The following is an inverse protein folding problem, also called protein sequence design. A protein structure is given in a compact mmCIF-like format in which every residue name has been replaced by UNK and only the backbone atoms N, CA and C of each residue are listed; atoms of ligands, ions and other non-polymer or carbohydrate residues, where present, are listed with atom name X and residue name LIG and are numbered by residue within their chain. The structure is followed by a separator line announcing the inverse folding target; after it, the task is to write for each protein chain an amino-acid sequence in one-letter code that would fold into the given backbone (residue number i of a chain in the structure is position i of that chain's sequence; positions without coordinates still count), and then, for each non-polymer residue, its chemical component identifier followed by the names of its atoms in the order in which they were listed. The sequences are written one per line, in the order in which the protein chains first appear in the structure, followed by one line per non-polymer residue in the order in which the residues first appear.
data_IF_990583226937
#
_entry.id   IF_990583226937
#
_cell.length_a   1.000
_cell.length_b   1.000
_cell.length_c   1.000
_cell.angle_alpha   90.00
_cell.angle_beta   90.00
_cell.angle_gamma   90.00
#
_symmetry.space_group_name_H-M   'P 1'
#
loop_
_entity.id
_entity.type
_entity.pdbx_description
1 polymer ?
#
# COMPACT_ATOMS: atom_id res chain seq x y z
N UNK A 1 48.57 -36.04 64.99
CA UNK A 1 48.86 -35.35 63.29
C UNK A 1 47.69 -34.39 62.93
N UNK A 2 48.40 -33.55 61.70
CA UNK A 2 47.68 -31.79 62.07
C UNK A 2 46.49 -31.96 61.33
N UNK A 3 45.74 -31.04 62.17
CA UNK A 3 44.28 -30.43 61.47
C UNK A 3 44.81 -29.71 60.10
N UNK A 4 44.19 -29.44 58.92
CA UNK A 4 43.87 -29.05 58.09
C UNK A 4 42.67 -27.65 58.03
N UNK A 5 42.59 -26.71 58.27
CA UNK A 5 41.37 -25.85 57.79
C UNK A 5 41.67 -25.49 56.25
N UNK A 6 40.79 -26.15 55.41
CA UNK A 6 40.81 -25.47 54.34
C UNK A 6 39.43 -24.31 54.56
N UNK A 7 40.10 -23.30 54.26
CA UNK A 7 39.45 -22.00 53.59
C UNK A 7 39.14 -22.04 52.53
N UNK A 8 37.40 -21.86 52.45
CA UNK A 8 36.78 -21.98 51.30
C UNK A 8 35.97 -19.97 50.94
N UNK A 9 37.15 -19.73 49.54
CA UNK A 9 36.73 -18.42 49.14
C UNK A 9 35.37 -18.47 48.39
N UNK A 10 34.50 -17.53 48.89
CA UNK A 10 32.89 -18.04 47.82
C UNK A 10 33.34 -16.87 47.12
N UNK A 11 33.53 -17.48 45.23
CA UNK A 11 33.48 -16.54 44.29
C UNK A 11 32.07 -15.95 43.96
N UNK A 12 32.04 -15.16 44.57
CA UNK A 12 30.96 -13.52 43.88
C UNK A 12 30.68 -14.08 42.72
N UNK A 13 29.84 -15.00 41.46
CA UNK A 13 29.85 -14.93 39.96
C UNK A 13 28.86 -13.38 40.13
N UNK A 14 29.23 -12.45 40.20
CA UNK A 14 28.13 -11.47 39.31
C UNK A 14 27.31 -11.11 38.10
N UNK A 15 26.97 -11.93 38.07
CA UNK A 15 25.94 -11.99 36.43
C UNK A 15 25.45 -10.99 36.46
N UNK A 16 26.04 -10.06 35.33
CA UNK A 16 25.32 -8.36 35.08
C UNK A 16 24.53 -9.22 34.66
N UNK A 17 22.65 -8.59 34.77
CA UNK A 17 21.56 -9.01 34.19
C UNK A 17 21.72 -7.35 33.21
N UNK A 18 22.19 -7.34 32.04
CA UNK A 18 21.60 -6.27 31.32
C UNK A 18 20.07 -6.35 31.03
N UNK A 19 19.63 -5.61 31.31
CA UNK A 19 17.87 -5.04 31.68
C UNK A 19 17.95 -4.43 30.08
N UNK A 20 17.92 -5.43 29.37
CA UNK A 20 17.50 -4.58 27.97
C UNK A 20 16.56 -3.42 28.16
N UNK A 21 16.51 -2.33 28.61
CA UNK A 21 15.55 -1.06 28.17
C UNK A 21 14.40 -1.41 27.01
N UNK A 22 13.75 -1.95 27.26
CA UNK A 22 12.50 -1.91 25.95
C UNK A 22 12.35 -0.35 25.67
N UNK A 23 12.30 -0.37 24.64
CA UNK A 23 12.15 1.70 24.42
C UNK A 23 11.03 1.94 24.60
N UNK A 24 10.69 3.03 25.43
CA UNK A 24 9.29 3.49 25.57
C UNK A 24 8.68 3.11 24.63
N UNK A 25 6.87 2.81 24.81
CA UNK A 25 6.15 2.43 24.31
C UNK A 25 5.21 4.20 23.94
N UNK A 26 6.26 4.57 22.77
CA UNK A 26 5.74 6.05 22.34
C UNK A 26 4.95 5.84 21.31
N UNK A 27 3.98 6.58 21.38
CA UNK A 27 2.51 6.23 21.27
C UNK A 27 2.95 5.61 19.67
N UNK A 28 2.35 4.16 19.44
CA UNK A 28 2.42 3.59 18.08
C UNK A 28 1.27 4.52 17.48
N UNK A 29 2.47 5.53 16.40
CA UNK A 29 1.47 5.88 15.44
C UNK A 29 1.00 4.63 14.05
N UNK A 30 0.05 5.12 13.94
CA UNK A 30 -0.66 4.43 12.76
C UNK A 30 0.45 4.01 11.72
N UNK A 31 0.97 4.96 11.34
CA UNK A 31 2.69 4.29 10.56
C UNK A 31 2.83 3.24 10.48
N UNK A 32 3.72 3.00 11.85
CA UNK A 32 4.93 2.24 12.68
C UNK A 32 5.81 2.94 12.06
N UNK A 33 7.11 1.46 12.21
CA UNK A 33 8.66 1.99 12.18
C UNK A 33 8.47 1.03 10.67
N UNK A 34 9.66 1.71 9.66
CA UNK A 34 10.18 1.17 8.56
C UNK A 34 10.19 -0.57 8.76
N UNK A 35 11.24 -1.09 9.93
CA UNK A 35 10.77 -2.48 9.89
C UNK A 35 9.45 -3.37 10.03
N UNK A 36 8.38 -2.51 11.15
CA UNK A 36 7.03 -2.81 10.69
C UNK A 36 6.52 -3.08 9.05
N UNK A 37 6.73 -1.71 8.97
CA UNK A 37 6.08 -1.60 6.88
C UNK A 37 6.82 -2.60 5.97
N UNK A 38 8.45 -2.94 6.45
CA UNK A 38 8.62 -3.90 5.64
C UNK A 38 8.49 -5.31 5.63
N UNK A 39 7.90 -5.63 7.37
CA UNK A 39 7.61 -6.73 7.84
C UNK A 39 5.83 -7.32 7.15
N UNK A 40 5.01 -6.35 7.23
CA UNK A 40 4.12 -5.61 6.28
C UNK A 40 3.65 -6.27 5.04
N UNK A 41 5.07 -5.66 4.02
CA UNK A 41 4.59 -6.37 2.93
C UNK A 41 5.20 -7.90 2.77
N UNK A 42 6.30 -8.07 3.33
CA UNK A 42 6.30 -10.21 3.94
C UNK A 42 4.91 -10.14 3.84
N UNK A 43 4.66 -10.33 4.73
CA UNK A 43 3.29 -10.55 4.91
C UNK A 43 2.15 -10.64 4.18
N UNK A 44 1.83 -9.77 3.32
CA UNK A 44 1.08 -9.67 2.13
C UNK A 44 1.43 -10.10 0.76
N UNK A 45 3.04 -10.51 0.81
CA UNK A 45 3.27 -11.00 -0.66
C UNK A 45 3.19 -12.85 0.24
N UNK A 46 3.72 -13.01 0.93
CA UNK A 46 3.26 -14.54 1.66
C UNK A 46 1.64 -14.88 1.48
N UNK A 47 0.81 -14.32 1.68
CA UNK A 47 -0.63 -14.48 1.91
C UNK A 47 -0.49 -14.65 0.24
N UNK A 48 -0.40 -13.46 -0.35
CA UNK A 48 -0.57 -13.75 -1.36
C UNK A 48 -0.53 -14.63 -2.76
N UNK A 49 1.46 -15.42 -2.37
CA UNK A 49 1.63 -16.35 -2.48
C UNK A 49 0.79 -17.73 -2.19
N UNK A 50 0.34 -17.45 -1.06
CA UNK A 50 -0.58 -18.93 -0.52
C UNK A 50 -1.87 -19.16 -1.41
N UNK A 51 -2.51 -18.48 -2.00
CA UNK A 51 -3.27 -18.11 -2.60
C UNK A 51 -3.50 -19.08 -3.90
N UNK A 52 -4.36 -19.98 -4.15
CA UNK A 52 -4.32 -20.95 -5.12
C UNK A 52 -5.27 -20.40 -6.24
N UNK A 53 -5.92 -19.53 -6.21
CA UNK A 53 -6.78 -18.93 -7.17
C UNK A 53 -6.29 -17.71 -8.16
N UNK A 54 -4.85 -17.85 -8.15
CA UNK A 54 -4.22 -17.24 -9.34
C UNK A 54 -4.07 -18.41 -10.78
N UNK A 55 -4.38 -17.53 -11.83
CA UNK A 55 -5.08 -17.95 -13.28
C UNK A 55 -3.37 -17.92 -13.77
N UNK A 56 -2.55 -18.82 -13.87
CA UNK A 56 -1.31 -19.31 -14.97
C UNK A 56 -1.78 -18.64 -16.31
N UNK A 57 -2.91 -18.80 -16.68
CA UNK A 57 -3.27 -18.54 -17.99
C UNK A 57 -3.51 -16.77 -18.42
N UNK A 58 -3.55 -16.27 -17.50
CA UNK A 58 -4.29 -14.90 -17.19
C UNK A 58 -2.74 -13.93 -17.01
N UNK A 59 -2.16 -14.73 -16.32
CA UNK A 59 -0.54 -14.06 -15.76
C UNK A 59 0.42 -14.17 -17.38
N UNK A 60 0.31 -15.40 -18.10
CA UNK A 60 1.12 -15.36 -19.61
C UNK A 60 0.56 -14.56 -20.28
N UNK A 61 -0.71 -14.39 -20.27
CA UNK A 61 -1.27 -13.50 -21.22
C UNK A 61 -1.27 -12.25 -21.47
N UNK A 62 -1.43 -11.76 -20.05
CA UNK A 62 -1.37 -10.31 -19.47
C UNK A 62 -0.01 -9.86 -19.44
N UNK A 63 1.30 -10.69 -19.24
CA UNK A 63 2.70 -10.79 -19.35
C UNK A 63 3.15 -9.91 -17.51
N UNK A 64 2.18 -10.29 -16.63
CA UNK A 64 3.01 -9.96 -15.29
C UNK A 64 2.79 -11.07 -14.26
N UNK A 65 3.18 -10.27 -13.57
CA UNK A 65 3.54 -11.29 -11.76
C UNK A 65 3.23 -10.77 -10.70
N UNK A 66 1.86 -10.75 -9.82
CA UNK A 66 1.60 -10.44 -9.13
C UNK A 66 2.35 -10.06 -7.65
N UNK A 67 3.75 -11.24 -7.35
CA UNK A 67 4.77 -11.17 -6.47
C UNK A 67 5.69 -10.42 -7.06
N UNK A 68 5.97 -10.87 -8.07
CA UNK A 68 7.29 -9.05 -9.17
C UNK A 68 6.62 -8.37 -9.05
N UNK A 69 5.35 -7.37 -9.50
CA UNK A 69 4.90 -6.43 -9.52
C UNK A 69 4.41 -5.89 -7.91
N UNK A 70 4.56 -6.53 -6.98
CA UNK A 70 3.92 -6.27 -5.52
C UNK A 70 5.53 -5.91 -5.12
N UNK A 71 6.51 -6.54 -5.29
CA UNK A 71 7.85 -5.83 -4.35
C UNK A 71 8.38 -5.11 -5.19
N UNK A 72 8.23 -4.76 -6.87
CA UNK A 72 8.71 -3.20 -6.99
C UNK A 72 7.98 -1.95 -6.68
N UNK A 73 7.04 -2.35 -5.58
CA UNK A 73 6.71 -1.27 -5.10
C UNK A 73 6.62 -0.81 -3.58
N UNK A 74 7.29 -1.92 -2.99
CA UNK A 74 7.95 -2.54 -1.83
C UNK A 74 7.95 -0.57 -1.41
N UNK A 75 9.28 -0.10 -2.22
CA UNK A 75 9.87 1.32 -1.45
C UNK A 75 8.63 1.97 -1.37
N UNK A 76 7.60 2.45 -1.65
CA UNK A 76 6.55 3.35 -1.45
C UNK A 76 6.13 3.10 -0.65
N UNK A 77 6.02 1.57 -0.11
CA UNK A 77 5.29 1.51 1.04
C UNK A 77 6.29 1.72 2.64
N UNK A 78 7.28 1.18 2.42
CA UNK A 78 8.29 1.32 3.37
C UNK A 78 8.61 2.62 3.37
N UNK A 79 8.89 3.50 2.45
CA UNK A 79 9.77 5.10 2.28
C UNK A 79 8.08 5.50 2.89
N UNK A 80 7.06 5.59 2.57
CA UNK A 80 5.93 6.20 3.05
C UNK A 80 6.08 6.94 4.75
N UNK A 81 5.88 8.75 4.28
CA UNK A 81 6.45 9.29 5.82
C UNK A 81 4.86 10.01 6.51
N UNK A 82 3.85 9.35 5.60
CA UNK A 82 2.40 10.26 6.49
C UNK A 82 1.78 8.99 6.18
N UNK A 83 0.67 8.99 6.86
CA UNK A 83 -0.64 8.10 7.00
C UNK A 83 -1.52 7.78 5.59
N UNK A 84 -1.33 9.64 4.88
CA UNK A 84 -1.71 9.32 3.64
C UNK A 84 -0.86 8.70 2.39
N UNK A 85 0.33 9.06 2.31
CA UNK A 85 1.44 8.33 1.59
C UNK A 85 1.25 6.31 1.80
N UNK A 86 1.14 5.83 3.12
CA UNK A 86 1.17 5.01 3.38
C UNK A 86 0.05 3.87 2.90
N UNK A 87 -1.40 5.00 3.17
CA UNK A 87 -2.55 4.15 2.35
C UNK A 87 -2.75 3.72 1.30
N UNK A 88 -2.50 5.29 0.15
CA UNK A 88 -2.32 5.07 -1.11
C UNK A 88 -0.94 3.60 -1.60
N UNK A 89 0.10 3.84 -0.93
CA UNK A 89 0.62 2.40 -1.22
C UNK A 89 0.26 0.85 -0.86
N UNK A 90 -0.31 0.81 -0.07
CA UNK A 90 -1.14 -0.01 0.43
C UNK A 90 -2.19 -0.32 -0.71
N UNK A 91 -2.86 0.37 -1.14
CA UNK A 91 -3.66 0.46 -2.42
C UNK A 91 -3.08 0.29 -3.84
N UNK A 92 -1.89 0.87 -4.22
CA UNK A 92 -0.91 0.58 -4.92
C UNK A 92 -0.87 -0.90 -4.65
N UNK A 93 -0.10 -1.41 -4.17
CA UNK A 93 0.21 -2.82 -3.54
C UNK A 93 -0.56 -3.79 -3.64
N UNK A 94 -1.87 -3.35 -3.39
CA UNK A 94 -2.90 -4.39 -3.55
C UNK A 94 -3.39 -4.22 -4.81
N UNK A 95 -3.33 -3.35 -5.85
CA UNK A 95 -3.54 -3.09 -6.87
C UNK A 95 -2.61 -3.84 -8.06
N UNK A 96 -1.19 -4.05 -7.63
CA UNK A 96 -0.26 -4.67 -8.38
C UNK A 96 -0.91 -6.30 -8.88
N UNK A 97 -2.02 -6.87 -7.88
CA UNK A 97 -2.64 -8.27 -8.05
C UNK A 97 -3.37 -8.34 -9.60
N UNK A 98 -3.80 -7.29 -10.14
CA UNK A 98 -4.86 -6.98 -10.46
C UNK A 98 -6.35 -7.80 -10.75
N UNK A 99 -6.58 -7.50 -9.49
CA UNK A 99 -7.53 -8.56 -8.88
C UNK A 99 -9.21 -7.68 -8.28
N UNK A 100 -10.19 -7.74 -9.24
CA UNK A 100 -10.80 -7.03 -8.94
C UNK A 100 -11.70 -6.41 -7.54
N UNK A 101 -11.81 -7.69 -7.16
CA UNK A 101 -11.83 -8.40 -6.08
C UNK A 101 -11.55 -8.14 -4.45
N UNK A 102 -10.59 -7.17 -4.60
CA UNK A 102 -9.35 -7.04 -3.93
C UNK A 102 -9.88 -5.37 -4.05
N UNK A 103 -9.43 -5.13 -2.43
CA UNK A 103 -9.86 -3.75 -2.35
C UNK A 103 -8.92 -3.36 -0.66
N UNK A 104 -8.69 -2.33 -0.57
CA UNK A 104 -8.13 -1.48 0.43
C UNK A 104 -9.44 -0.65 1.32
N UNK A 105 -9.48 -0.42 2.11
CA UNK A 105 -10.55 0.36 3.18
C UNK A 105 -9.87 1.10 4.41
N UNK A 106 -10.29 2.27 4.74
CA UNK A 106 -10.20 2.70 6.13
C UNK A 106 -11.17 1.74 6.86
N UNK A 107 -10.24 1.64 8.01
CA UNK A 107 -10.99 1.17 9.30
C UNK A 107 -11.03 1.83 10.56
N UNK A 108 -11.65 1.61 11.91
CA UNK A 108 -11.63 2.57 12.92
C UNK A 108 -10.61 2.15 13.67
N UNK A 109 -9.76 3.06 14.02
CA UNK A 109 -8.57 3.13 14.67
C UNK A 109 -7.22 2.65 13.72
N UNK A 110 -7.72 2.73 12.65
CA UNK A 110 -6.62 2.45 11.52
C UNK A 110 -5.80 3.89 10.69
N UNK A 111 -5.58 3.93 9.60
CA UNK A 111 -5.00 4.70 9.09
C UNK A 111 -5.67 5.95 8.89
N UNK A 112 -5.91 7.18 8.86
CA UNK A 112 -6.29 8.61 8.43
C UNK A 112 -6.27 9.48 7.44
N UNK A 113 -7.05 9.27 6.88
CA UNK A 113 -7.20 9.95 5.78
C UNK A 113 -7.66 11.43 5.65
N UNK A 114 -6.88 12.51 5.21
CA UNK A 114 -7.30 14.14 5.34
C UNK A 114 -8.83 13.66 4.38
N UNK A 115 -9.32 14.60 5.07
CA UNK A 115 -10.87 14.70 4.84
C UNK A 115 -10.50 15.93 3.72
N UNK A 116 -10.96 15.23 2.58
CA UNK A 116 -11.14 16.36 0.74
C UNK A 116 -12.85 15.61 0.52
N UNK A 117 -13.38 16.59 0.08
CA UNK A 117 -14.27 16.63 -0.77
C UNK A 117 -14.66 15.53 -1.48
N UNK A 118 -15.18 14.34 -1.77
CA UNK A 118 -15.28 13.76 -3.03
C UNK A 118 -15.71 14.78 -4.34
N UNK A 119 -14.63 15.10 -5.21
CA UNK A 119 -14.79 15.70 -6.30
C UNK A 119 -15.33 14.54 -7.55
N UNK A 120 -16.95 14.86 -7.51
CA UNK A 120 -16.87 14.49 -9.38
C UNK A 120 -17.33 15.46 -10.50
N UNK A 121 -16.16 15.27 -11.55
CA UNK A 121 -16.23 15.98 -12.32
C UNK A 121 -17.96 15.83 -12.97
N UNK A 122 -18.33 16.84 -13.64
CA UNK A 122 -19.88 17.30 -14.05
C UNK A 122 -19.81 16.34 -16.00
N UNK A 123 -19.26 15.43 -16.19
CA UNK A 123 -19.22 14.84 -17.24
C UNK A 123 -18.88 12.97 -16.85
N UNK A 124 -19.56 12.63 -17.56
CA UNK A 124 -19.37 10.89 -18.03
C UNK A 124 -18.25 10.82 -18.84
N UNK A 125 -17.79 9.57 -18.62
CA UNK A 125 -16.26 9.25 -19.30
C UNK A 125 -16.33 8.16 -20.02
N UNK A 126 -16.13 7.45 -21.32
CA UNK A 126 -16.57 6.25 -21.98
C UNK A 126 -14.86 5.98 -22.86
N UNK A 127 -14.16 4.62 -22.47
CA UNK A 127 -12.93 5.07 -23.41
C UNK A 127 -13.62 4.33 -24.87
N UNK A 128 -13.21 4.47 -26.13
CA UNK A 128 -13.20 3.90 -27.03
C UNK A 128 -12.02 3.26 -27.63
N UNK A 129 -12.17 1.94 -27.31
CA UNK A 129 -10.81 0.75 -28.14
C UNK A 129 -11.18 0.34 -29.98
N UNK A 130 -11.99 1.15 -29.99
CA UNK A 130 -12.32 0.69 -31.58
C UNK A 130 -10.69 0.94 -32.17
N UNK A 131 -9.39 1.66 -31.85
CA UNK A 131 -8.20 1.54 -31.79
C UNK A 131 -7.26 1.25 -31.30
N UNK A 132 -6.71 0.01 -30.55
CA UNK A 132 -6.15 -0.72 -29.72
C UNK A 132 -4.83 -0.39 -29.11
N UNK A 133 -4.53 0.55 -30.63
CA UNK A 133 -2.95 1.09 -31.04
C UNK A 133 -3.13 2.69 -29.72
N UNK A 134 -4.45 3.17 -30.80
CA UNK A 134 -4.59 4.65 -29.72
C UNK A 134 -6.19 4.55 -29.05
N UNK A 135 -5.91 3.77 -28.33
CA UNK A 135 -7.34 3.97 -27.04
C UNK A 135 -7.77 5.43 -26.77
N UNK A 136 -9.02 6.13 -27.03
CA UNK A 136 -9.44 7.48 -26.90
C UNK A 136 -10.46 7.53 -25.64
N UNK A 137 -10.20 8.52 -25.29
CA UNK A 137 -11.76 8.86 -24.70
C UNK A 137 -12.59 10.21 -24.37
N UNK A 138 -13.88 9.63 -24.21
CA UNK A 138 -14.63 11.03 -24.57
C UNK A 138 -15.95 11.19 -23.91
N UNK A 139 -16.29 12.20 -23.87
CA UNK A 139 -17.87 12.38 -23.01
C UNK A 139 -18.52 11.97 -23.34
N UNK A 140 -19.56 11.23 -22.57
CA UNK A 140 -20.78 10.14 -23.00
C UNK A 140 -21.82 10.93 -22.62
N UNK A 141 -21.52 11.99 -21.43
CA UNK A 141 -22.82 12.75 -20.74
C UNK A 141 -22.32 13.58 -19.94
N UNK A 142 -22.88 15.01 -20.21
CA UNK A 142 -22.85 16.18 -19.02
C UNK A 142 -23.96 16.17 -18.21
N UNK A 143 -23.55 16.29 -16.82
CA UNK A 143 -24.69 17.04 -16.16
C UNK A 143 -24.52 18.59 -16.36
N UNK A 144 -25.36 19.68 -17.08
CA UNK A 144 -24.96 20.86 -17.53
C UNK A 144 -25.35 21.26 -16.27
N UNK A 145 -26.28 20.93 -15.51
CA UNK A 145 -26.53 22.09 -14.01
C UNK A 145 -25.65 21.84 -13.24
N UNK A 146 -24.54 21.19 -12.99
CA UNK A 146 -23.10 21.16 -12.61
C UNK A 146 -22.34 21.95 -13.36
N UNK A 147 -22.13 21.53 -14.48
CA UNK A 147 -20.99 22.49 -15.55
C UNK A 147 -20.90 23.77 -15.37
N UNK A 148 -22.19 24.58 -15.25
CA UNK A 148 -22.33 26.06 -15.65
C UNK A 148 -21.50 26.83 -16.57
N UNK A 149 -21.61 25.83 -17.83
CA UNK A 149 -21.24 26.12 -18.83
C UNK A 149 -21.90 24.81 -20.21
N UNK A 150 -21.65 25.66 -21.62
CA UNK A 150 -22.40 24.66 -22.44
C UNK A 150 -21.15 24.48 -23.22
N UNK A 151 -20.21 24.84 -22.89
CA UNK A 151 -18.92 24.05 -23.82
C UNK A 151 -18.58 22.81 -23.76
N UNK A 152 -18.85 21.87 -23.25
CA UNK A 152 -18.91 21.00 -22.91
C UNK A 152 -19.96 19.61 -23.69
N UNK A 153 -19.72 19.04 -24.82
CA UNK A 153 -20.73 18.38 -25.37
C UNK A 153 -20.11 16.16 -25.50
N UNK A 154 -21.47 16.02 -25.46
CA UNK A 154 -21.34 14.30 -25.50
C UNK A 154 -20.67 14.18 -26.96
N UNK A 155 -19.23 13.70 -27.29
CA UNK A 155 -18.77 13.37 -28.61
C UNK A 155 -17.35 13.88 -28.23
N UNK A 156 -17.17 15.11 -27.74
CA UNK A 156 -16.01 15.40 -27.11
C UNK A 156 -14.88 14.65 -27.10
N UNK A 157 -13.68 14.75 -27.69
CA UNK A 157 -12.79 13.78 -27.29
C UNK A 157 -11.70 14.49 -25.81
N UNK A 158 -11.30 13.54 -24.98
CA UNK A 158 -10.45 14.33 -24.28
C UNK A 158 -8.66 14.02 -24.59
N UNK A 159 -8.32 15.02 -24.83
CA UNK A 159 -6.73 15.38 -25.48
C UNK A 159 -5.95 15.27 -23.96
N UNK A 160 -6.13 15.57 -23.00
CA UNK A 160 -5.77 15.38 -21.73
C UNK A 160 -6.28 15.95 -20.29
N UNK A 161 -5.95 15.74 -19.60
CA UNK A 161 -5.95 16.25 -17.90
C UNK A 161 -4.91 16.73 -16.94
N UNK A 162 -4.82 17.82 -16.97
CA UNK A 162 -3.89 18.81 -16.23
C UNK A 162 -2.43 18.72 -17.44
N UNK A 163 -2.80 18.52 -18.57
CA UNK A 163 -1.64 18.98 -19.34
C UNK A 163 -0.78 17.42 -19.45
N UNK A 164 -1.58 16.55 -18.58
CA UNK A 164 -1.12 14.84 -19.42
C UNK A 164 -2.20 14.21 -20.31
N UNK A 165 -1.67 13.86 -21.17
CA UNK A 165 -2.29 12.96 -21.89
C UNK A 165 -2.95 11.49 -21.72
#
# INVERSE_FOLDING_TARGET
MKRMQGTTFPVLVASALTLLAAPPLAAQTALGTVEQRNALVDHVLQLTAAREAWSPLKEANMGYSPLVDMEAVRSDVVGATTEEELFFALVKLSNMRRDSHLSVSAVDGGLRLPDRPVLRAAVNVLADFSDMDAPSFFISGVDVAAAGNDRLQPGDLILSVNGRA
#
